data_IF_159243636087
#
_entry.id   IF_159243636087
#
_cell.length_a   1.000
_cell.length_b   1.000
_cell.length_c   1.000
_cell.angle_alpha   90.00
_cell.angle_beta   90.00
_cell.angle_gamma   90.00
#
_symmetry.space_group_name_H-M   'P 1'
#
loop_
_entity.id
_entity.type
_entity.pdbx_description
1 polymer ?
#
# COMPACT_ATOMS: atom_id res chain seq x y z
N UNK A 1 11.01 3.27 -49.23
CA UNK A 1 10.15 4.28 -47.11
C UNK A 1 10.81 2.84 -46.75
N UNK A 2 11.35 3.26 -45.86
CA UNK A 2 12.14 2.67 -44.57
C UNK A 2 11.40 2.92 -43.57
N UNK A 3 10.40 1.69 -43.03
CA UNK A 3 10.02 1.30 -41.81
C UNK A 3 11.08 1.63 -40.82
N UNK A 4 10.53 2.67 -40.23
CA UNK A 4 11.21 2.80 -38.92
C UNK A 4 10.56 1.68 -37.95
N UNK A 5 11.36 0.74 -37.54
CA UNK A 5 11.08 0.04 -36.70
C UNK A 5 11.37 0.84 -35.23
N UNK A 6 10.43 0.79 -34.30
CA UNK A 6 10.50 1.60 -33.26
C UNK A 6 11.01 0.77 -32.36
N UNK A 7 12.11 0.73 -32.15
CA UNK A 7 13.24 -0.10 -31.57
C UNK A 7 13.26 0.41 -29.94
N UNK A 8 12.04 0.31 -29.49
CA UNK A 8 11.45 0.50 -28.36
C UNK A 8 12.40 0.93 -27.18
N UNK A 9 13.15 1.79 -27.88
CA UNK A 9 13.98 2.41 -26.23
C UNK A 9 13.60 3.06 -25.56
N UNK A 10 13.66 2.53 -24.50
CA UNK A 10 13.04 3.79 -23.29
C UNK A 10 13.41 5.16 -23.15
N UNK A 11 12.42 6.30 -23.25
CA UNK A 11 13.38 7.42 -22.50
C UNK A 11 13.87 7.15 -21.67
N UNK A 12 14.59 7.84 -21.24
CA UNK A 12 15.40 8.34 -20.08
C UNK A 12 13.95 8.80 -19.03
N UNK A 13 14.51 8.55 -17.57
CA UNK A 13 13.42 8.50 -16.60
C UNK A 13 13.21 9.52 -16.34
N UNK A 14 11.70 10.29 -16.05
CA UNK A 14 11.09 11.64 -15.65
C UNK A 14 11.70 11.91 -14.22
N UNK A 15 12.11 12.96 -14.13
CA UNK A 15 12.92 13.81 -13.23
C UNK A 15 11.80 13.51 -11.66
N UNK A 16 10.61 13.66 -11.63
CA UNK A 16 10.12 13.59 -10.24
C UNK A 16 10.29 12.09 -9.95
N UNK A 17 10.14 11.10 -10.88
CA UNK A 17 10.41 9.26 -10.39
C UNK A 17 12.25 9.37 -10.21
N UNK A 18 12.91 9.95 -10.71
CA UNK A 18 14.35 10.10 -10.17
C UNK A 18 14.48 10.55 -8.46
N UNK A 19 13.57 11.63 -8.57
CA UNK A 19 13.51 12.24 -6.72
C UNK A 19 13.11 11.42 -5.85
N UNK A 20 11.70 10.57 -6.50
CA UNK A 20 11.05 9.97 -5.41
C UNK A 20 11.73 8.40 -5.34
N UNK A 21 12.29 8.29 -6.25
CA UNK A 21 13.79 6.70 -6.22
C UNK A 21 15.03 7.24 -4.88
N UNK A 22 15.36 8.47 -5.47
CA UNK A 22 16.29 9.10 -4.65
C UNK A 22 15.78 8.99 -3.06
N UNK A 23 14.98 9.66 -2.84
CA UNK A 23 14.07 9.73 -1.32
C UNK A 23 14.02 8.61 -0.95
N UNK A 24 13.54 7.65 -1.66
CA UNK A 24 13.11 6.29 -0.79
C UNK A 24 14.55 5.60 -0.61
N UNK A 25 15.57 5.69 -1.24
CA UNK A 25 16.58 5.06 -0.77
C UNK A 25 17.91 5.79 -0.32
N UNK A 26 17.41 7.13 0.06
CA UNK A 26 18.70 7.83 0.54
C UNK A 26 18.43 8.73 1.94
N UNK A 27 17.07 8.83 2.09
CA UNK A 27 16.64 9.46 3.18
C UNK A 27 16.63 8.60 4.39
N UNK A 28 16.80 9.11 5.61
CA UNK A 28 16.68 8.59 7.26
C UNK A 28 16.61 9.40 7.68
N UNK A 29 14.89 8.77 8.46
CA UNK A 29 13.78 9.44 8.83
C UNK A 29 14.12 9.31 9.94
N UNK A 30 14.39 10.53 10.99
CA UNK A 30 14.77 11.03 12.15
C UNK A 30 14.35 11.71 13.02
N UNK A 31 13.07 11.60 12.60
CA UNK A 31 11.46 12.70 13.17
C UNK A 31 10.99 11.82 14.19
N UNK A 32 11.21 11.66 15.78
CA UNK A 32 10.33 10.86 16.31
C UNK A 32 8.94 11.01 16.62
N UNK A 33 8.12 12.57 16.20
CA UNK A 33 6.82 13.17 16.02
C UNK A 33 6.75 12.21 14.91
N UNK A 34 6.76 11.75 13.62
CA UNK A 34 6.91 11.42 12.29
C UNK A 34 6.56 9.84 12.67
N UNK A 35 7.49 9.11 13.56
CA UNK A 35 7.33 7.50 14.11
C UNK A 35 6.57 7.61 14.91
N UNK A 36 5.75 8.79 15.78
CA UNK A 36 5.43 8.25 16.72
C UNK A 36 3.57 8.59 16.36
N UNK A 37 3.47 9.67 15.27
CA UNK A 37 2.27 9.64 14.93
C UNK A 37 2.21 8.39 13.38
N UNK A 38 2.99 8.17 13.29
CA UNK A 38 2.93 6.87 12.00
C UNK A 38 2.75 5.88 12.95
N UNK A 39 3.23 5.24 13.96
CA UNK A 39 2.82 4.31 15.01
C UNK A 39 1.05 4.43 15.36
N UNK A 40 0.95 5.76 16.07
CA UNK A 40 -0.58 5.53 15.97
C UNK A 40 -1.64 5.45 14.62
N UNK A 41 -0.91 5.95 13.33
CA UNK A 41 -1.69 5.66 12.19
C UNK A 41 -1.54 4.14 12.05
N UNK A 42 -0.24 3.31 12.26
CA UNK A 42 -0.51 1.64 12.32
C UNK A 42 -1.64 1.48 13.39
N UNK A 43 -1.57 2.01 14.43
CA UNK A 43 -2.98 1.02 15.32
C UNK A 43 -4.03 1.15 14.89
N UNK A 44 -4.54 2.29 14.37
CA UNK A 44 -5.73 2.82 14.27
C UNK A 44 -6.15 1.86 12.90
N UNK A 45 -5.32 2.02 11.78
CA UNK A 45 -5.32 1.14 10.55
C UNK A 45 -5.88 -0.32 10.92
N UNK A 46 -4.82 -1.08 11.94
CA UNK A 46 -5.01 -2.51 12.30
C UNK A 46 -6.49 -2.66 12.93
N UNK A 47 -6.58 -1.61 13.49
CA UNK A 47 -7.88 -2.00 14.50
C UNK A 47 -8.81 -1.86 13.31
N UNK A 48 -9.14 -0.63 12.58
CA UNK A 48 -9.96 -0.89 11.45
C UNK A 48 -10.01 -2.03 10.88
N UNK A 49 -9.09 -2.73 10.45
CA UNK A 49 -9.08 -4.14 9.48
C UNK A 49 -9.26 -5.10 10.47
N UNK A 50 -9.39 -5.44 11.28
CA UNK A 50 -9.71 -6.01 12.26
C UNK A 50 -11.30 -6.13 12.89
N UNK A 51 -11.75 -5.04 12.62
CA UNK A 51 -13.21 -4.55 12.73
C UNK A 51 -13.85 -5.03 12.03
N UNK A 52 -13.05 -4.88 10.67
CA UNK A 52 -13.66 -4.94 9.36
C UNK A 52 -14.04 -6.67 9.02
N UNK A 53 -13.20 -7.48 9.75
CA UNK A 53 -13.70 -8.96 9.76
C UNK A 53 -14.93 -9.56 10.48
N UNK A 54 -15.63 -9.15 11.49
CA UNK A 54 -16.54 -9.03 11.92
C UNK A 54 -18.20 -8.84 9.95
N UNK A 55 -17.61 -8.28 9.30
CA UNK A 55 -18.66 -8.63 8.72
C UNK A 55 -18.20 -9.39 6.93
N UNK A 56 -19.42 -10.02 7.07
CA UNK A 56 -19.57 -11.37 5.52
C UNK A 56 -19.26 -10.94 4.80
N UNK A 57 -19.24 -9.54 4.43
CA UNK A 57 -19.42 -9.30 3.00
C UNK A 57 -18.20 -8.68 2.38
N UNK A 58 -17.43 -8.02 4.12
CA UNK A 58 -15.50 -8.41 3.61
C UNK A 58 -15.15 -9.01 3.55
N UNK A 59 -15.48 -10.26 4.83
CA UNK A 59 -14.57 -11.56 4.80
C UNK A 59 -14.40 -12.33 3.80
N UNK A 60 -15.76 -12.69 2.47
CA UNK A 60 -16.10 -12.93 1.51
C UNK A 60 -15.26 -13.29 0.45
N UNK A 61 -14.41 -11.80 0.72
CA UNK A 61 -13.39 -11.33 -0.40
C UNK A 61 -12.01 -11.77 -0.03
N UNK A 62 -11.74 -12.43 1.27
CA UNK A 62 -10.76 -12.69 1.31
C UNK A 62 -10.48 -13.92 1.57
N UNK A 63 -8.62 -14.32 1.32
CA UNK A 63 -8.47 -16.03 1.22
C UNK A 63 -7.69 -15.77 -0.09
N UNK A 64 -7.27 -17.16 -0.53
CA UNK A 64 -6.69 -18.05 -1.43
C UNK A 64 -7.39 -17.89 -2.66
N UNK A 65 -6.92 -17.10 -3.95
CA UNK A 65 -7.57 -17.04 -5.09
C UNK A 65 -8.00 -19.04 -5.45
N UNK A 66 -6.82 -19.64 -5.13
CA UNK A 66 -7.51 -20.98 -5.26
C UNK A 66 -7.92 -21.38 -3.56
N UNK A 67 -9.36 -22.00 -3.70
CA UNK A 67 -9.57 -22.87 -2.19
C UNK A 67 -8.43 -23.26 -1.59
N UNK A 68 -8.39 -23.37 -0.35
CA UNK A 68 -7.11 -23.91 0.46
C UNK A 68 -5.93 -23.67 0.41
N UNK A 69 -5.49 -23.13 -0.77
CA UNK A 69 -3.87 -23.17 -1.00
C UNK A 69 -3.33 -22.06 -0.18
N UNK A 70 -2.43 -22.68 0.74
CA UNK A 70 -1.11 -22.07 1.67
C UNK A 70 -0.11 -21.76 0.52
N UNK A 71 0.40 -20.59 0.89
CA UNK A 71 2.02 -20.35 0.23
C UNK A 71 2.81 -20.70 1.56
N UNK A 72 3.90 -21.35 1.29
CA UNK A 72 5.02 -21.57 2.20
C UNK A 72 5.62 -20.70 2.90
N UNK A 73 5.98 -19.99 3.66
CA UNK A 73 6.50 -18.69 3.87
C UNK A 73 5.50 -17.23 3.34
N UNK A 74 4.56 -17.45 3.37
CA UNK A 74 3.40 -16.08 2.80
C UNK A 74 3.18 -15.31 3.62
N UNK A 75 2.23 -14.15 2.74
CA UNK A 75 2.28 -13.28 3.62
C UNK A 75 1.14 -13.90 4.51
N UNK A 76 1.30 -13.41 5.81
CA UNK A 76 -0.31 -13.29 6.96
C UNK A 76 -1.29 -12.82 6.89
N UNK A 77 -2.43 -12.75 6.67
CA UNK A 77 -3.18 -11.27 6.80
C UNK A 77 -3.84 -11.33 8.62
N UNK A 78 -3.65 -10.24 8.58
CA UNK A 78 -3.91 -9.99 10.63
C UNK A 78 -5.31 -10.33 10.88
N UNK A 79 -5.57 -10.56 11.92
CA UNK A 79 -6.81 -11.71 12.33
C UNK A 79 -7.41 -12.71 11.48
N UNK A 80 -6.36 -13.67 10.48
CA UNK A 80 -7.19 -14.72 10.02
C UNK A 80 -5.77 -15.74 9.59
N UNK A 81 -5.85 -16.80 9.50
CA UNK A 81 -5.14 -17.66 9.68
C UNK A 81 -4.90 -17.72 7.47
N UNK A 82 -4.76 -17.21 6.93
CA UNK A 82 -4.58 -17.49 5.34
C UNK A 82 -3.14 -16.72 5.47
N UNK A 83 -2.15 -17.82 4.43
CA UNK A 83 -0.80 -17.62 4.38
C UNK A 83 -0.78 -17.25 2.76
N UNK A 84 -0.73 -16.04 2.07
CA UNK A 84 -0.82 -16.05 0.82
C UNK A 84 0.38 -15.19 0.16
N UNK A 85 0.27 -15.02 -1.09
CA UNK A 85 1.35 -14.85 -2.20
C UNK A 85 1.20 -13.45 -1.83
N UNK A 86 2.31 -12.34 -2.04
CA UNK A 86 2.32 -10.98 -1.63
C UNK A 86 1.34 -9.97 -2.36
N UNK A 87 0.74 -10.55 -3.73
CA UNK A 87 -0.44 -9.52 -4.44
C UNK A 87 -1.41 -9.84 -3.45
N UNK A 88 -1.89 -10.94 -3.28
CA UNK A 88 -3.23 -11.40 -2.49
C UNK A 88 -3.29 -10.75 -1.26
N UNK A 89 -2.21 -11.25 -0.36
CA UNK A 89 -1.88 -10.50 0.94
C UNK A 89 -2.12 -9.23 1.00
N UNK A 90 -1.81 -8.49 0.21
CA UNK A 90 -1.58 -6.58 -0.15
C UNK A 90 -3.60 -6.23 -0.55
N UNK A 91 -3.85 -7.07 -1.36
CA UNK A 91 -5.57 -7.23 -1.58
C UNK A 91 -6.14 -7.47 -0.02
N UNK A 92 -5.37 -8.44 0.68
CA UNK A 92 -6.62 -9.01 1.32
C UNK A 92 -6.72 -8.14 2.83
N UNK A 93 -5.56 -7.62 3.03
CA UNK A 93 -5.29 -6.28 4.05
C UNK A 93 -6.06 -4.89 3.50
N UNK A 94 -5.21 -4.63 2.25
CA UNK A 94 -6.08 -3.48 2.08
C UNK A 94 -7.86 -3.60 2.03
N UNK A 95 -8.07 -4.67 1.70
CA UNK A 95 -9.40 -4.80 1.58
C UNK A 95 -10.49 -4.55 3.15
N UNK A 96 -9.59 -5.28 4.22
CA UNK A 96 -9.91 -5.15 5.24
C UNK A 96 -9.80 -3.65 6.17
N UNK A 97 -8.61 -2.34 5.36
CA UNK A 97 -8.37 -1.44 6.38
C UNK A 97 -9.27 -0.74 5.87
N UNK A 98 -9.56 -0.83 4.37
CA UNK A 98 -10.67 0.02 3.94
C UNK A 98 -12.52 0.31 4.00
N UNK A 99 -12.62 -1.37 5.05
CA UNK A 99 -14.45 -1.56 4.55
C UNK A 99 -14.63 -0.70 5.09
N UNK A 100 -14.50 -0.12 6.01
CA UNK A 100 -15.24 1.09 7.19
C UNK A 100 -15.18 2.33 6.68
N UNK A 101 -13.94 2.85 5.78
CA UNK A 101 -13.65 3.87 5.76
C UNK A 101 -13.59 5.11 6.46
N UNK A 102 -13.17 4.63 7.10
CA UNK A 102 -13.18 5.59 8.23
C UNK A 102 -11.44 5.01 8.80
N UNK A 103 -10.76 5.14 8.22
CA UNK A 103 -9.29 4.93 8.64
C UNK A 103 -8.43 6.46 8.09
N UNK A 104 -7.27 6.76 8.26
CA UNK A 104 -6.71 8.11 8.28
C UNK A 104 -7.16 8.83 7.14
N UNK A 105 -7.22 9.89 7.06
CA UNK A 105 -7.59 11.11 6.27
C UNK A 105 -6.13 12.14 6.13
N UNK A 106 -5.40 12.36 4.67
CA UNK A 106 -5.12 13.12 4.21
C UNK A 106 -5.74 14.20 3.59
N UNK A 107 -6.16 15.52 3.86
CA UNK A 107 -6.91 16.70 3.37
C UNK A 107 -5.97 18.06 2.73
N UNK A 108 -5.85 18.18 1.57
CA UNK A 108 -5.21 19.07 0.73
C UNK A 108 -5.80 19.45 -0.29
N UNK A 109 -5.23 19.72 -1.26
CA UNK A 109 -6.14 20.10 -3.13
C UNK A 109 -6.63 18.69 -3.24
N UNK A 110 -6.17 17.81 -3.10
CA UNK A 110 -6.55 16.10 -3.21
C UNK A 110 -7.10 16.09 -1.94
N UNK A 111 -7.71 14.74 -1.40
CA UNK A 111 -7.90 14.12 -0.38
C UNK A 111 -7.31 12.66 -0.34
N UNK A 112 -7.15 12.03 0.53
CA UNK A 112 -6.89 10.74 0.26
C UNK A 112 -6.54 9.98 1.50
N UNK A 113 -6.18 8.65 1.73
CA UNK A 113 -6.39 7.76 2.80
C UNK A 113 -4.70 6.99 2.57
N UNK A 114 -3.74 7.53 3.07
CA UNK A 114 -2.26 7.33 3.33
C UNK A 114 -2.11 6.20 3.94
N UNK A 115 -2.86 5.48 4.73
CA UNK A 115 -2.62 4.39 5.34
C UNK A 115 -3.68 3.24 4.59
N UNK A 116 -4.02 3.25 3.32
CA UNK A 116 -4.22 2.40 2.12
C UNK A 116 -3.01 1.72 1.75
N UNK A 117 -1.72 2.92 1.71
CA UNK A 117 -0.75 2.09 1.69
C UNK A 117 -0.33 0.42 2.42
N UNK A 118 -0.85 0.60 3.41
CA UNK A 118 -0.09 -0.22 4.42
C UNK A 118 -0.38 -1.60 4.00
N UNK A 119 -1.68 -1.93 3.34
CA UNK A 119 -1.67 -3.32 2.59
C UNK A 119 -0.43 -3.75 1.48
N UNK A 120 -0.08 -2.95 1.24
CA UNK A 120 1.38 -3.37 0.37
C UNK A 120 2.82 -3.11 1.93
N UNK A 121 2.76 -2.78 1.75
CA UNK A 121 4.05 -2.50 2.92
C UNK A 121 3.80 -3.64 4.12
N UNK A 122 2.69 -3.67 4.38
CA UNK A 122 2.88 -5.39 5.47
C UNK A 122 3.05 -6.54 4.95
N UNK A 123 2.25 -6.33 3.48
CA UNK A 123 2.36 -7.28 2.61
C UNK A 123 3.77 -7.89 1.99
N UNK A 124 4.30 -7.03 1.90
CA UNK A 124 6.25 -7.09 1.34
C UNK A 124 7.11 -7.09 2.71
N UNK A 125 6.78 -6.57 3.67
CA UNK A 125 7.62 -6.10 4.77
C UNK A 125 7.31 -7.77 5.28
N UNK A 126 6.30 -8.94 5.63
CA UNK A 126 5.94 -10.09 5.77
C UNK A 126 6.56 -11.07 5.37
N UNK A 127 6.49 -11.30 3.83
CA UNK A 127 6.77 -11.94 2.98
C UNK A 127 8.76 -12.04 3.07
N UNK A 128 9.05 -10.59 2.98
CA UNK A 128 10.52 -10.73 2.76
C UNK A 128 11.21 -11.31 4.55
N UNK A 129 10.21 -10.62 5.42
CA UNK A 129 10.43 -11.41 6.83
C UNK A 129 10.36 -12.79 7.04
N UNK A 130 9.86 -13.37 6.57
CA UNK A 130 9.37 -15.09 6.41
C UNK A 130 10.18 -15.78 5.47
N UNK A 131 11.12 -14.74 4.38
CA UNK A 131 12.03 -15.62 3.70
C UNK A 131 12.86 -15.78 4.28
N UNK A 132 13.52 -14.33 5.01
CA UNK A 132 14.62 -14.64 5.35
C UNK A 132 14.42 -15.19 6.55
N UNK A 133 13.45 -15.40 7.79
CA UNK A 133 13.54 -15.86 8.08
C UNK A 133 14.09 -17.76 8.20
N UNK A 134 13.42 -18.12 6.84
CA UNK A 134 13.23 -19.27 6.21
C UNK A 134 14.71 -19.60 5.86
N UNK A 135 15.52 -18.59 5.57
CA UNK A 135 17.23 -18.52 4.99
C UNK A 135 17.97 -18.40 6.11
N UNK A 136 17.67 -18.41 7.43
CA UNK A 136 18.30 -18.31 8.57
C UNK A 136 18.87 -16.67 8.60
N UNK A 137 18.52 -15.86 7.99
CA UNK A 137 18.34 -14.14 7.90
C UNK A 137 17.60 -13.35 9.21
N UNK A 138 18.20 -12.64 9.39
CA UNK A 138 17.00 -11.39 9.82
C UNK A 138 15.83 -11.19 9.56
N UNK A 139 15.41 -11.34 10.24
CA UNK A 139 13.52 -10.30 9.73
C UNK A 139 13.50 -9.21 9.49
N UNK A 140 12.75 -8.33 8.80
CA UNK A 140 12.69 -6.52 9.29
C UNK A 140 11.83 -6.50 10.29
N UNK A 141 12.18 -5.00 10.55
CA UNK A 141 12.02 -4.93 11.67
C UNK A 141 10.68 -3.90 11.62
N UNK A 142 9.57 -3.72 12.64
CA UNK A 142 8.52 -2.53 12.84
C UNK A 142 8.80 -1.50 12.33
N UNK A 143 10.53 -1.22 12.49
CA UNK A 143 11.21 0.46 12.28
C UNK A 143 11.05 0.71 10.98
N UNK A 144 11.26 -0.92 10.10
CA UNK A 144 11.36 -0.50 9.00
C UNK A 144 9.56 -0.30 8.11
N UNK A 145 8.56 -0.94 8.96
CA UNK A 145 7.56 -0.39 8.90
C UNK A 145 6.87 0.51 8.76
N UNK A 146 7.14 1.14 9.88
CA UNK A 146 6.64 2.46 10.25
C UNK A 146 7.43 3.53 9.13
N UNK A 147 8.90 3.56 8.74
CA UNK A 147 9.63 4.23 7.48
C UNK A 147 9.17 4.16 6.63
N UNK A 148 8.54 2.90 6.12
CA UNK A 148 8.16 3.00 4.68
C UNK A 148 6.38 3.76 4.82
N UNK A 149 5.71 3.37 5.77
CA UNK A 149 4.35 4.20 5.98
C UNK A 149 4.91 5.68 6.09
N UNK A 150 5.81 6.77 7.02
CA UNK A 150 5.75 7.70 6.66
C UNK A 150 6.58 8.41 5.28
N UNK A 151 7.37 7.14 4.21
CA UNK A 151 7.82 7.94 2.83
C UNK A 151 6.56 7.69 1.98
N UNK A 152 5.61 6.64 2.23
CA UNK A 152 4.56 6.57 1.23
C UNK A 152 3.51 7.62 1.44
N UNK A 153 3.37 8.13 2.62
CA UNK A 153 2.41 9.04 3.24
C UNK A 153 3.23 10.62 2.71
N UNK A 154 4.68 10.49 2.72
CA UNK A 154 4.77 12.14 2.50
C UNK A 154 4.80 12.20 0.86
N UNK A 155 5.30 11.18 0.01
CA UNK A 155 5.30 10.83 -1.19
C UNK A 155 3.89 11.53 -1.69
N UNK A 156 2.59 10.51 -1.39
CA UNK A 156 1.41 10.75 -1.86
C UNK A 156 0.84 12.01 -1.48
N UNK A 157 1.33 12.50 0.08
CA UNK A 157 0.87 13.94 0.39
C UNK A 157 1.99 15.06 0.09
N UNK A 158 2.50 15.28 -0.83
CA UNK A 158 3.62 15.79 -1.67
C UNK A 158 3.33 16.22 -3.50
N UNK A 159 2.30 14.97 -3.63
CA UNK A 159 1.68 14.86 -4.79
C UNK A 159 0.59 15.49 -4.54
N UNK A 160 -0.25 15.28 -3.72
CA UNK A 160 -2.10 15.87 -3.42
C UNK A 160 -1.72 17.46 -2.68
N UNK A 161 -0.75 17.93 -2.39
CA UNK A 161 -0.76 19.48 -2.23
C UNK A 161 -1.31 20.46 -3.20
N UNK A 162 -0.84 20.67 -3.73
CA UNK A 162 -1.05 21.39 -4.93
C UNK A 162 -1.87 20.83 -6.02
N UNK A 163 -1.88 19.38 -6.21
CA UNK A 163 -2.64 19.04 -7.63
C UNK A 163 -4.00 18.18 -7.44
N UNK A 164 -4.96 18.58 -7.93
CA UNK A 164 -6.32 18.12 -7.90
C UNK A 164 -6.33 16.82 -8.92
N UNK A 165 -6.09 15.79 -8.62
CA UNK A 165 -6.68 14.79 -9.37
C UNK A 165 -7.81 14.69 -10.54
N UNK A 166 -9.08 15.05 -9.24
CA UNK A 166 -10.35 15.36 -10.25
C UNK A 166 -10.60 16.08 -11.45
N UNK A 167 -9.72 16.93 -11.68
CA UNK A 167 -9.69 17.29 -12.76
C UNK A 167 -9.16 16.96 -14.18
N UNK A 168 -9.28 15.75 -13.90
CA UNK A 168 -8.90 14.97 -15.27
C UNK A 168 -9.72 13.22 -15.13
N UNK A 169 -10.73 13.77 -16.19
CA UNK A 169 -11.84 12.84 -16.94
C UNK A 169 -11.18 10.84 -16.23
N UNK A 170 -9.94 10.67 -16.70
CA UNK A 170 -9.15 9.35 -16.18
C UNK A 170 -9.03 9.55 -14.57
N UNK A 171 -9.60 9.81 -13.90
CA UNK A 171 -9.32 10.01 -12.21
C UNK A 171 -11.01 9.71 -11.77
N UNK A 172 -11.95 9.93 -12.33
CA UNK A 172 -13.61 9.33 -11.93
C UNK A 172 -12.76 7.68 -11.61
N UNK A 173 -12.62 7.62 -9.83
CA UNK A 173 -11.73 6.53 -9.70
C UNK A 173 -13.35 5.94 -9.44
N UNK A 174 -14.49 5.54 -9.74
CA UNK A 174 -15.63 5.16 -10.20
C UNK A 174 -16.42 5.64 -11.28
N UNK A 175 -15.89 5.19 -12.42
CA UNK A 175 -16.63 5.34 -13.44
C UNK A 175 -18.29 4.60 -13.68
N UNK A 176 -18.50 3.67 -12.06
CA UNK A 176 -19.74 3.44 -11.62
C UNK A 176 -20.65 4.87 -11.08
N UNK A 177 -19.89 5.51 -10.89
CA UNK A 177 -20.83 6.83 -9.80
C UNK A 177 -20.93 8.18 -11.27
N UNK A 178 -19.88 8.19 -12.58
CA UNK A 178 -20.48 8.64 -13.68
C UNK A 178 -22.26 8.51 -14.27
N UNK A 179 -22.66 7.20 -14.08
CA UNK A 179 -24.06 6.64 -13.86
C UNK A 179 -25.24 7.24 -13.54
N UNK A 180 -25.15 8.33 -12.66
CA UNK A 180 -26.01 8.41 -11.86
C UNK A 180 -26.36 10.29 -11.95
N UNK A 181 -25.48 10.89 -12.99
CA UNK A 181 -26.20 12.02 -13.16
C UNK A 181 -26.97 12.69 -14.39
#
# INVERSE_FOLDING_TARGET
MSSNVDLNIRPGFDGLVSEIANYVSSYKIESDLALDTARNCLIDTIGCGLLALQFPACTKMLGPIVKDTKVPFGVRVPGTNYELDPVKGAFDIGCTIRWLDYNDTWLAAEWGHPSDNLGAILSVCDYVSQRNIADGKESLTMRTVLESMIMAHEIQGVLALENSFNNCLLYTSDAADDVRS
#
